data_IF_286520903066
#
_entry.id   IF_286520903066
#
_cell.length_a   1.000
_cell.length_b   1.000
_cell.length_c   1.000
_cell.angle_alpha   90.00
_cell.angle_beta   90.00
_cell.angle_gamma   90.00
#
_symmetry.space_group_name_H-M   'P 1'
#
loop_
_entity.id
_entity.type
_entity.pdbx_description
1 polymer ?
#
# COMPACT_ATOMS: atom_id res chain seq x y z
N UNK A 1 -29.77 38.95 10.05
CA UNK A 1 -29.97 37.68 10.31
C UNK A 1 -30.49 36.61 8.83
N UNK A 2 -30.70 36.53 8.12
CA UNK A 2 -30.94 35.60 7.11
C UNK A 2 -29.52 35.91 5.87
N UNK A 3 -29.06 37.44 5.79
CA UNK A 3 -28.14 37.71 5.08
C UNK A 3 -27.13 37.01 5.70
N UNK A 4 -26.43 37.09 6.72
CA UNK A 4 -24.91 36.86 7.54
C UNK A 4 -25.20 35.02 7.43
N UNK A 5 -26.38 34.44 7.76
CA UNK A 5 -26.60 32.76 7.41
C UNK A 5 -26.40 32.33 6.05
N UNK A 6 -26.65 33.14 4.95
CA UNK A 6 -26.67 32.70 3.55
C UNK A 6 -24.78 33.06 3.41
N UNK A 7 -24.28 34.34 3.81
CA UNK A 7 -22.69 34.22 3.38
C UNK A 7 -21.97 33.11 4.28
N UNK A 8 -22.17 32.43 5.36
CA UNK A 8 -21.88 31.17 6.17
C UNK A 8 -21.79 30.46 5.25
N UNK A 9 -23.34 30.07 4.88
CA UNK A 9 -23.50 29.05 4.22
C UNK A 9 -22.40 29.12 2.67
N UNK A 10 -22.50 29.94 2.21
CA UNK A 10 -22.11 30.34 0.76
C UNK A 10 -19.98 30.21 1.40
N UNK A 11 -19.64 31.05 2.34
CA UNK A 11 -17.90 30.38 3.04
C UNK A 11 -17.78 28.82 2.94
N UNK A 12 -18.79 28.27 3.78
CA UNK A 12 -18.82 27.10 4.20
C UNK A 12 -18.66 25.87 2.98
N UNK A 13 -19.53 26.44 1.98
CA UNK A 13 -19.69 25.90 0.69
C UNK A 13 -18.40 25.88 -0.38
N UNK A 14 -18.13 26.83 -0.38
CA UNK A 14 -16.63 27.58 -0.90
C UNK A 14 -15.50 26.90 -0.11
N UNK A 15 -15.49 27.00 1.01
CA UNK A 15 -14.27 26.10 1.50
C UNK A 15 -14.52 24.57 1.46
N UNK A 16 -15.36 24.13 1.13
CA UNK A 16 -15.48 22.75 1.26
C UNK A 16 -15.09 22.26 -0.33
N UNK A 17 -15.25 23.33 -1.55
CA UNK A 17 -14.98 22.98 -2.56
C UNK A 17 -14.00 23.53 -3.13
N UNK A 18 -13.02 24.01 -2.07
CA UNK A 18 -11.54 24.29 -2.35
C UNK A 18 -10.40 23.48 -1.79
N UNK A 19 -11.14 22.88 -0.55
CA UNK A 19 -10.34 21.57 -0.67
C UNK A 19 -10.17 21.06 -1.35
N UNK A 20 -8.89 21.02 -1.90
CA UNK A 20 -7.64 19.96 -2.79
C UNK A 20 -8.36 18.76 -2.82
N UNK A 21 -9.21 18.29 -3.48
CA UNK A 21 -9.10 16.89 -3.54
C UNK A 21 -7.85 16.16 -4.40
N UNK A 22 -7.02 15.68 -3.01
CA UNK A 22 -5.83 15.05 -3.84
C UNK A 22 -6.52 13.82 -3.62
N UNK A 23 -6.07 13.16 -5.06
CA UNK A 23 -6.04 11.86 -5.41
C UNK A 23 -5.32 11.16 -4.18
N UNK A 24 -5.76 9.64 -4.48
CA UNK A 24 -5.23 8.75 -3.14
C UNK A 24 -3.98 8.05 -3.78
N UNK A 25 -2.87 7.87 -3.83
CA UNK A 25 -1.73 7.30 -4.62
C UNK A 25 -1.20 5.66 -4.21
N UNK A 26 -0.67 5.17 -5.27
CA UNK A 26 0.05 4.10 -4.64
C UNK A 26 1.55 4.27 -4.91
N UNK A 27 2.58 3.44 -4.21
CA UNK A 27 3.85 3.60 -4.63
C UNK A 27 4.16 2.58 -5.67
N UNK A 28 4.57 3.34 -6.64
CA UNK A 28 4.94 2.48 -7.96
C UNK A 28 6.44 2.47 -8.44
N UNK A 29 6.99 1.86 -7.97
CA UNK A 29 8.70 1.47 -8.05
C UNK A 29 8.83 -0.18 -7.94
N UNK A 30 10.69 -0.23 -8.64
CA UNK A 30 10.49 -1.57 -8.02
C UNK A 30 12.39 -1.72 -7.16
N UNK A 31 12.68 -2.17 -6.01
CA UNK A 31 13.36 -2.70 -5.50
C UNK A 31 13.76 -4.14 -6.04
N UNK A 32 15.00 -3.65 -6.93
CA UNK A 32 15.36 -5.35 -7.05
C UNK A 32 16.54 -5.59 -6.52
N UNK A 33 17.02 -5.34 -5.63
CA UNK A 33 17.70 -5.70 -4.44
C UNK A 33 18.99 -5.69 -5.07
N UNK A 34 20.50 -6.34 -4.04
CA UNK A 34 21.51 -5.69 -4.87
C UNK A 34 22.10 -6.52 -5.56
N UNK A 35 23.25 -5.45 -6.12
CA UNK A 35 23.94 -6.10 -7.20
C UNK A 35 22.71 -6.84 -8.38
N UNK A 36 21.81 -6.71 -8.47
CA UNK A 36 20.81 -6.74 -10.29
C UNK A 36 21.01 -5.46 -10.48
N UNK A 37 21.02 -5.47 -11.81
CA UNK A 37 20.52 -4.78 -12.47
C UNK A 37 19.07 -4.03 -13.04
N UNK A 38 19.45 -2.36 -12.41
CA UNK A 38 18.29 -1.41 -12.62
C UNK A 38 17.49 -1.20 -14.10
N UNK A 39 17.64 -1.85 -14.97
CA UNK A 39 16.85 -1.61 -16.02
C UNK A 39 15.90 -2.93 -16.21
N UNK A 40 14.82 -2.22 -16.18
CA UNK A 40 13.64 -3.27 -16.08
C UNK A 40 13.45 -4.49 -17.35
N UNK A 41 14.23 -3.74 -18.72
CA UNK A 41 14.10 -4.65 -19.79
C UNK A 41 15.06 -5.45 -19.58
N UNK A 42 16.38 -5.32 -19.26
CA UNK A 42 17.12 -6.75 -18.85
C UNK A 42 16.74 -7.63 -17.67
N UNK A 43 15.90 -7.08 -16.52
CA UNK A 43 15.47 -7.52 -15.73
C UNK A 43 14.63 -8.46 -15.90
N UNK A 44 13.53 -8.41 -16.87
CA UNK A 44 12.49 -8.92 -17.24
C UNK A 44 12.85 -10.14 -18.43
N UNK A 45 14.27 -9.54 -18.79
CA UNK A 45 14.39 -11.00 -19.59
C UNK A 45 15.35 -11.90 -18.85
N UNK A 46 15.70 -11.65 -17.54
CA UNK A 46 16.60 -12.69 -16.62
C UNK A 46 15.66 -13.46 -15.69
N UNK A 47 14.77 -12.58 -15.44
CA UNK A 47 13.61 -12.82 -14.61
C UNK A 47 11.83 -12.78 -14.91
N UNK A 48 11.47 -13.28 -16.02
CA UNK A 48 10.34 -12.91 -16.77
C UNK A 48 8.87 -12.81 -15.56
N UNK A 49 9.23 -14.04 -14.38
CA UNK A 49 7.91 -14.41 -13.73
C UNK A 49 8.11 -13.39 -12.32
N UNK A 50 8.82 -12.20 -13.05
CA UNK A 50 8.93 -11.01 -11.27
C UNK A 50 8.81 -9.94 -11.99
N UNK A 51 7.68 -9.07 -11.39
CA UNK A 51 7.44 -7.79 -11.85
C UNK A 51 8.38 -6.79 -11.45
N UNK A 52 8.69 -5.90 -12.65
CA UNK A 52 10.04 -4.79 -12.88
C UNK A 52 8.90 -3.68 -13.35
N UNK A 53 8.83 -2.45 -12.44
CA UNK A 53 7.65 -1.42 -12.59
C UNK A 53 8.79 -0.42 -12.30
N UNK A 54 8.75 0.96 -13.52
CA UNK A 54 9.97 1.62 -13.34
C UNK A 54 8.84 2.57 -12.51
N UNK A 55 9.95 3.71 -11.62
CA UNK A 55 11.58 3.64 -11.78
C UNK A 55 12.03 2.48 -10.85
N UNK A 56 13.12 2.17 -10.74
CA UNK A 56 14.12 1.55 -9.99
C UNK A 56 14.37 2.32 -8.95
N UNK A 57 14.14 1.86 -7.80
CA UNK A 57 15.08 2.03 -6.41
C UNK A 57 16.76 2.26 -6.80
N UNK A 58 16.80 3.19 -6.18
CA UNK A 58 18.19 3.56 -6.37
C UNK A 58 19.34 2.76 -5.37
N UNK A 59 18.90 2.54 -3.79
CA UNK A 59 19.83 2.08 -3.08
C UNK A 59 19.47 0.49 -2.99
N UNK A 60 20.65 -0.12 -2.95
CA UNK A 60 20.91 -1.44 -2.31
C UNK A 60 20.31 -1.86 -1.26
N UNK A 61 20.16 -1.13 0.06
CA UNK A 61 19.10 -1.39 0.95
C UNK A 61 17.88 -1.43 0.59
N UNK A 62 17.30 -2.28 1.25
CA UNK A 62 15.46 -1.80 1.46
C UNK A 62 15.03 -0.75 1.33
N UNK A 63 13.88 -0.20 0.70
CA UNK A 63 13.66 0.56 0.56
C UNK A 63 12.59 0.93 2.16
N UNK A 64 12.80 2.13 3.02
CA UNK A 64 11.79 1.91 4.46
C UNK A 64 11.11 3.17 3.35
N UNK A 65 9.54 2.73 3.09
CA UNK A 65 8.62 3.60 2.50
C UNK A 65 7.82 4.64 3.31
N UNK A 66 8.17 4.45 4.60
CA UNK A 66 7.54 5.55 5.33
C UNK A 66 8.40 6.33 5.56
N UNK A 67 9.86 6.49 5.49
CA UNK A 67 10.39 7.59 5.08
C UNK A 67 10.68 8.04 4.14
N UNK A 68 10.79 7.43 2.49
CA UNK A 68 10.41 7.48 1.52
C UNK A 68 8.94 8.68 1.41
N UNK A 69 7.53 8.20 2.00
CA UNK A 69 6.68 8.96 1.39
C UNK A 69 7.19 10.63 2.47
N UNK A 70 7.64 10.09 3.64
CA UNK A 70 7.84 11.60 4.46
C UNK A 70 8.95 12.48 3.77
N UNK A 71 9.54 12.17 3.15
CA UNK A 71 10.67 13.11 2.17
C UNK A 71 10.00 13.43 1.11
N UNK A 72 9.22 12.68 0.19
CA UNK A 72 8.05 12.89 -0.79
C UNK A 72 7.33 14.39 -0.21
N UNK A 73 6.33 14.27 0.76
CA UNK A 73 5.94 15.20 1.18
C UNK A 73 6.73 16.33 1.79
N UNK A 74 7.79 16.20 1.72
CA UNK A 74 8.65 17.61 2.06
C UNK A 74 8.99 17.92 1.13
N UNK A 75 8.74 17.84 -0.39
CA UNK A 75 9.38 18.26 -0.91
C UNK A 75 10.75 18.03 -1.93
N UNK A 76 11.36 16.74 -1.10
CA UNK A 76 12.77 16.36 -1.30
C UNK A 76 13.00 15.91 -2.55
N UNK A 77 12.78 14.35 -2.84
CA UNK A 77 12.74 14.11 -3.65
C UNK A 77 11.53 12.87 -3.94
N UNK A 78 11.69 12.08 -5.43
CA UNK A 78 10.70 10.36 -4.76
C UNK A 78 9.03 10.73 -5.88
N UNK A 79 8.67 11.88 -5.76
CA UNK A 79 7.44 11.59 -6.61
C UNK A 79 7.03 10.88 -7.93
N UNK A 80 7.97 10.65 -8.69
CA UNK A 80 8.63 9.51 -9.61
C UNK A 80 7.80 8.19 -9.25
N UNK A 81 8.22 7.83 -7.77
CA UNK A 81 7.97 6.49 -6.63
C UNK A 81 6.19 6.44 -6.53
N UNK A 82 5.75 7.42 -6.71
CA UNK A 82 4.46 7.41 -6.75
C UNK A 82 3.17 7.33 -8.01
N UNK A 83 1.72 6.90 -7.65
CA UNK A 83 1.43 7.27 -9.02
C UNK A 83 -0.14 7.01 -8.71
N UNK A 84 -0.82 8.04 -9.04
CA UNK A 84 -2.48 8.08 -8.68
C UNK A 84 -3.08 6.94 -9.36
N UNK A 85 -4.54 6.64 -7.80
CA UNK A 85 -4.82 5.30 -7.50
C UNK A 85 -5.91 5.44 -8.54
N UNK A 86 -5.96 4.95 -9.83
CA UNK A 86 -7.30 4.65 -10.39
C UNK A 86 -8.57 4.10 -10.14
N UNK A 87 -9.52 4.72 -10.40
CA UNK A 87 -10.59 4.37 -9.72
C UNK A 87 -11.17 2.79 -9.72
N UNK A 88 -10.47 1.61 -10.74
CA UNK A 88 -10.95 0.25 -11.10
C UNK A 88 -9.52 -0.39 -10.54
N UNK A 89 -8.53 0.23 -9.84
CA UNK A 89 -7.22 -0.40 -9.75
C UNK A 89 -7.07 -0.71 -7.43
N UNK A 90 -6.20 -1.05 -7.68
CA UNK A 90 -5.89 -1.13 -6.16
C UNK A 90 -3.96 -1.25 -5.66
N UNK A 91 -3.48 -0.76 -4.76
CA UNK A 91 -2.29 -0.44 -4.47
C UNK A 91 -1.97 -1.77 -4.62
N UNK A 92 -0.56 -2.64 -4.71
CA UNK A 92 0.15 -4.18 -5.14
C UNK A 92 1.53 -4.07 -4.40
N UNK A 93 2.14 -4.78 -3.39
CA UNK A 93 3.04 -4.66 -3.43
C UNK A 93 3.35 -6.68 -3.46
N UNK A 94 4.28 -6.78 -4.89
CA UNK A 94 5.09 -7.66 -4.75
C UNK A 94 6.44 -7.91 -3.87
N UNK A 95 6.64 -9.29 -3.19
CA UNK A 95 7.58 -9.72 -2.51
C UNK A 95 8.32 -10.53 -3.18
N UNK A 96 9.41 -10.80 -3.62
CA UNK A 96 9.61 -12.49 -3.50
C UNK A 96 11.07 -12.71 -2.49
N UNK A 97 10.98 -13.96 -2.24
CA UNK A 97 11.56 -14.30 -0.39
C UNK A 97 12.51 -15.31 -0.84
N UNK A 98 13.63 -15.29 -1.11
CA UNK A 98 14.55 -16.66 -0.72
C UNK A 98 15.12 -17.02 0.39
N UNK A 99 14.97 -18.04 0.57
CA UNK A 99 15.22 -18.55 1.97
C UNK A 99 15.33 -17.70 3.04
N UNK A 100 13.96 -16.93 3.22
CA UNK A 100 13.57 -16.13 4.06
C UNK A 100 13.78 -14.65 3.97
N UNK A 101 14.81 -14.25 3.64
CA UNK A 101 15.56 -12.83 2.92
C UNK A 101 14.36 -12.61 1.96
N UNK A 102 14.14 -11.25 1.94
CA UNK A 102 13.17 -10.37 0.72
C UNK A 102 14.33 -10.18 -0.25
N UNK A 103 14.35 -10.88 -1.29
CA UNK A 103 15.38 -10.55 -2.43
C UNK A 103 15.00 -9.13 -3.30
N UNK A 104 13.70 -8.74 -3.39
CA UNK A 104 13.16 -8.22 -3.98
C UNK A 104 11.74 -7.38 -4.25
N UNK A 105 11.01 -6.62 -4.05
CA UNK A 105 9.64 -6.15 -4.09
C UNK A 105 9.45 -5.29 -5.36
N UNK A 106 7.85 -5.17 -5.90
CA UNK A 106 8.25 -4.18 -6.60
C UNK A 106 6.48 -3.59 -6.01
N UNK A 107 6.48 -2.54 -6.23
CA UNK A 107 5.27 -1.86 -6.23
C UNK A 107 4.01 -1.32 -7.00
N UNK A 108 2.93 -1.10 -7.08
CA UNK A 108 2.39 -0.31 -8.45
C UNK A 108 1.18 -0.45 -8.18
N UNK A 109 0.52 0.13 -9.11
CA UNK A 109 -1.40 0.10 -9.40
C UNK A 109 -1.83 -1.22 -10.38
N UNK A 110 -3.27 -1.52 -9.72
CA UNK A 110 -3.16 -2.99 -10.73
C UNK A 110 -4.68 -3.49 -10.44
N UNK A 111 -4.73 -4.19 -11.38
CA UNK A 111 -5.67 -5.18 -10.96
C UNK A 111 -5.53 -6.72 -10.56
N UNK A 112 -6.22 -6.89 -9.27
CA UNK A 112 -6.03 -8.35 -8.62
C UNK A 112 -7.04 -9.04 -8.71
N UNK A 113 -6.89 -10.34 -9.25
CA UNK A 113 -8.22 -11.42 -9.73
C UNK A 113 -8.01 -12.47 -8.87
N UNK A 114 -8.67 -12.99 -8.03
CA UNK A 114 -8.44 -14.41 -7.71
C UNK A 114 -9.47 -15.43 -8.22
N UNK A 115 -9.33 -16.38 -8.93
CA UNK A 115 -9.98 -17.39 -9.66
C UNK A 115 -10.60 -17.17 -10.64
N UNK A 116 -10.45 -16.02 -11.57
CA UNK A 116 -10.48 -15.61 -12.51
C UNK A 116 -11.80 -14.71 -12.35
N UNK A 117 -12.67 -14.67 -10.92
CA UNK A 117 -13.85 -14.38 -11.00
C UNK A 117 -13.89 -12.86 -10.14
N UNK A 118 -13.28 -13.35 -8.31
CA UNK A 118 -13.13 -12.15 -7.60
C UNK A 118 -11.93 -11.34 -7.85
N UNK A 119 -12.70 -9.92 -8.09
CA UNK A 119 -11.85 -8.51 -7.48
C UNK A 119 -11.06 -8.70 -6.40
N UNK A 120 -9.96 -8.90 -6.36
CA UNK A 120 -9.22 -8.52 -4.87
C UNK A 120 -9.61 -6.89 -4.70
N UNK A 121 -9.63 -6.64 -3.33
CA UNK A 121 -9.83 -5.01 -3.31
C UNK A 121 -9.00 -5.03 -2.12
N UNK A 122 -8.37 -6.01 -0.83
CA UNK A 122 -7.35 -6.03 -0.04
C UNK A 122 -7.45 -7.41 0.30
N UNK A 123 -5.80 -7.71 1.30
CA UNK A 123 -5.52 -8.73 1.49
C UNK A 123 -4.06 -9.04 0.95
N UNK A 124 -3.33 -10.09 1.52
CA UNK A 124 -2.21 -10.88 1.67
C UNK A 124 -2.21 -12.19 0.67
N UNK A 125 -1.83 -12.63 -0.15
CA UNK A 125 -2.04 -13.60 -0.68
C UNK A 125 0.02 -14.30 -0.50
N UNK A 126 -0.38 -15.49 -0.12
CA UNK A 126 1.11 -16.09 -0.42
C UNK A 126 1.24 -17.59 -0.92
N UNK A 127 2.02 -17.69 -1.37
CA UNK A 127 2.32 -18.91 -2.18
C UNK A 127 4.17 -19.70 -1.83
N UNK A 128 4.12 -20.41 -1.48
CA UNK A 128 5.24 -21.31 -0.73
C UNK A 128 5.10 -22.46 -1.81
N UNK A 129 6.95 -22.12 -2.08
CA UNK A 129 7.17 -23.04 -2.99
C UNK A 129 8.91 -23.79 -2.47
N UNK A 130 9.08 -24.90 -3.37
CA UNK A 130 10.56 -25.93 -2.48
C UNK A 130 11.50 -24.71 -3.19
N UNK A 131 12.03 -23.40 -2.31
CA UNK A 131 13.54 -22.69 -2.00
C UNK A 131 13.17 -21.06 -1.99
N UNK A 132 11.74 -20.95 -2.18
CA UNK A 132 10.94 -19.15 -2.58
C UNK A 132 9.80 -19.04 -2.04
N UNK A 133 9.19 -18.18 -1.84
CA UNK A 133 8.00 -17.32 -1.20
C UNK A 133 7.80 -16.01 -2.07
N UNK A 134 6.51 -16.41 -2.53
CA UNK A 134 5.69 -15.04 -3.54
C UNK A 134 4.91 -14.25 -2.10
N UNK A 135 4.90 -12.93 -2.06
CA UNK A 135 3.64 -12.84 -1.25
C UNK A 135 3.50 -11.23 -2.39
N UNK A 136 2.17 -11.53 -2.75
CA UNK A 136 1.52 -10.25 -3.06
C UNK A 136 0.44 -10.04 -1.97
N UNK A 137 0.30 -8.34 -1.59
CA UNK A 137 -0.78 -8.30 -0.68
C UNK A 137 -1.19 -6.81 -1.92
N UNK A 138 -2.56 -6.95 -1.37
CA UNK A 138 -3.54 -5.69 -2.43
C UNK A 138 -4.05 -4.70 -1.31
N UNK A 139 -4.04 -3.30 -1.15
CA UNK A 139 -5.01 -2.53 -0.66
C UNK A 139 -5.48 -0.93 -1.40
N UNK A 140 -6.62 -0.37 -0.84
CA UNK A 140 -7.22 0.66 -1.53
C UNK A 140 -6.84 1.88 -0.52
N UNK A 141 -5.94 2.69 -1.12
CA UNK A 141 -5.09 3.97 -0.29
C UNK A 141 -5.88 5.01 -0.41
N UNK A 142 -6.25 5.41 0.68
CA UNK A 142 -7.22 7.00 1.13
C UNK A 142 -6.35 8.48 0.46
N UNK A 143 -7.07 9.45 0.00
CA UNK A 143 -6.56 10.61 -0.60
C UNK A 143 -6.12 11.07 0.74
N UNK A 144 -4.74 11.92 0.78
CA UNK A 144 -3.81 12.59 1.86
C UNK A 144 -3.30 11.72 2.99
N UNK A 145 -3.57 10.50 2.69
CA UNK A 145 -2.43 9.04 3.28
C UNK A 145 -1.23 8.68 2.59
N UNK A 146 -0.39 7.63 3.66
CA UNK A 146 0.40 7.00 2.77
C UNK A 146 0.23 6.13 2.73
N UNK A 147 0.55 5.78 1.23
CA UNK A 147 0.09 4.79 0.45
C UNK A 147 0.03 3.35 1.30
N UNK A 148 -1.07 2.60 1.02
CA UNK A 148 -1.42 1.33 2.19
C UNK A 148 -0.47 0.05 1.38
N UNK A 149 0.09 0.46 0.17
CA UNK A 149 1.03 -0.90 0.23
C UNK A 149 2.55 -0.31 0.19
N UNK A 150 2.64 0.82 1.19
CA UNK A 150 3.57 0.26 2.37
C UNK A 150 4.22 -0.28 3.16
N UNK A 151 2.24 -1.26 3.57
CA UNK A 151 2.43 -1.88 5.27
C UNK A 151 2.87 -3.36 4.78
N UNK A 152 3.70 -3.60 6.29
CA UNK A 152 4.27 -5.45 5.50
C UNK A 152 3.04 -5.65 6.72
N UNK A 153 2.75 -6.94 6.18
CA UNK A 153 1.45 -8.08 6.50
C UNK A 153 1.35 -8.15 7.94
N UNK A 154 0.78 -7.72 8.87
CA UNK A 154 1.02 -7.62 10.17
C UNK A 154 0.11 -9.06 10.77
N UNK A 155 1.05 -10.37 10.69
CA UNK A 155 0.30 -11.27 11.20
C UNK A 155 0.15 -11.67 12.32
N UNK A 156 0.29 -10.49 13.51
CA UNK A 156 0.05 -10.12 15.01
C UNK A 156 -1.25 -9.33 15.11
N UNK A 157 -2.37 -8.88 14.19
CA UNK A 157 -3.72 -8.43 14.37
C UNK A 157 -4.66 -9.35 15.16
N UNK A 158 -4.98 -10.30 14.42
CA UNK A 158 -5.46 -11.46 14.91
C UNK A 158 -5.56 -11.81 16.75
N UNK A 159 -4.25 -12.06 17.33
CA UNK A 159 -3.88 -12.48 18.31
C UNK A 159 -4.22 -11.12 19.22
N UNK A 160 -3.52 -9.78 18.78
CA UNK A 160 -4.51 -8.83 19.61
C UNK A 160 -5.97 -8.79 19.93
N UNK A 161 -6.36 -8.86 19.00
CA UNK A 161 -7.89 -8.97 19.14
C UNK A 161 -8.68 -9.80 19.49
N UNK A 162 -8.25 -10.82 19.63
CA UNK A 162 -8.81 -11.88 20.69
C UNK A 162 -8.17 -11.73 22.00
N UNK A 163 -7.25 -11.28 22.28
CA UNK A 163 -6.68 -10.99 23.36
C UNK A 163 -7.92 -9.83 23.89
N UNK A 164 -8.27 -8.78 23.37
CA UNK A 164 -8.77 -7.44 23.54
C UNK A 164 -10.15 -7.93 23.79
N UNK A 165 -10.60 -8.29 22.90
CA UNK A 165 -12.45 -8.74 23.15
C UNK A 165 -13.00 -9.84 23.72
N UNK A 166 -12.38 -11.13 24.01
CA UNK A 166 -12.36 -11.83 25.01
C UNK A 166 -12.91 -11.27 26.51
N UNK A 167 -11.71 -10.52 27.40
CA UNK A 167 -12.34 -10.03 28.59
C UNK A 167 -13.30 -9.40 28.28
N UNK A 168 -13.93 -8.27 27.20
CA UNK A 168 -14.37 -7.71 27.32
C UNK A 168 -15.77 -8.09 26.98
N UNK A 169 -15.89 -9.29 26.44
CA UNK A 169 -17.20 -10.50 26.53
C UNK A 169 -17.15 -11.31 27.38
N UNK A 170 -16.22 -11.55 28.67
CA UNK A 170 -16.14 -12.08 29.83
C UNK A 170 -16.82 -11.06 30.67
N UNK A 171 -15.94 -10.18 30.63
CA UNK A 171 -17.11 -8.76 32.22
C UNK A 171 -18.46 -7.84 31.76
N UNK A 172 -18.61 -8.92 30.45
CA UNK A 172 -19.96 -8.30 30.11
C UNK A 172 -21.21 -9.08 30.31
N UNK A 173 -20.60 -10.75 30.32
CA UNK A 173 -21.50 -11.85 30.76
C UNK A 173 -21.57 -11.90 32.32
N UNK A 174 -20.92 -11.89 33.13
CA UNK A 174 -20.59 -12.00 34.34
C UNK A 174 -20.84 -10.58 34.97
N UNK A 175 -21.35 -8.93 34.40
CA UNK A 175 -21.85 -8.75 35.23
C UNK A 175 -23.24 -7.94 34.47
N UNK A 176 -24.15 -8.93 34.72
CA UNK A 176 -25.62 -8.84 33.88
C UNK A 176 -26.31 -9.14 35.46
N UNK A 177 -27.16 -7.97 36.27
CA UNK A 177 -27.44 -7.95 37.41
C UNK A 177 -28.44 -8.73 37.36
#
# INVERSE_FOLDING_TARGET
MKRICLIIFLTICICNVLLDSKEAECFSFTWPGPGIDRNCTIYNEKYPNIPCIEPTYEDNTRPNTTELWYDIQKGIEGREYLSTLESNCVCIKYTYIYNGVVVNASYFCGKVIEDQAIAVTSGCYVTYTEGYTIEVCACRSEANDIPCNSTIRNTYSILITFMATVPLFIYKIFNIP
#
